data_IF_785508998555
#
_entry.id   IF_785508998555
#
_cell.length_a   1.000
_cell.length_b   1.000
_cell.length_c   1.000
_cell.angle_alpha   90.00
_cell.angle_beta   90.00
_cell.angle_gamma   90.00
#
_symmetry.space_group_name_H-M   'P 1'
#
loop_
_entity.id
_entity.type
_entity.pdbx_description
1 polymer ?
#
# COMPACT_ATOMS: atom_id res chain seq x y z
N UNK A 1 -6.02 -13.49 -12.71
CA UNK A 1 -5.24 -12.99 -11.78
C UNK A 1 -3.99 -13.31 -11.74
N UNK A 2 -3.09 -13.03 -11.49
CA UNK A 2 -1.72 -13.50 -11.28
C UNK A 2 -1.69 -13.67 -10.01
N UNK A 3 -1.57 -14.74 -9.74
CA UNK A 3 -1.07 -14.56 -7.64
C UNK A 3 0.15 -13.73 -7.23
N UNK A 4 -0.11 -13.45 -6.13
CA UNK A 4 1.05 -12.49 -5.34
C UNK A 4 2.54 -13.83 -5.62
N UNK A 5 2.16 -14.96 -5.71
CA UNK A 5 3.16 -16.08 -5.47
C UNK A 5 3.88 -16.14 -7.14
N UNK A 6 2.92 -16.41 -7.99
CA UNK A 6 3.53 -16.15 -9.22
C UNK A 6 4.36 -14.53 -9.19
N UNK A 7 3.82 -13.77 -8.92
CA UNK A 7 4.37 -12.41 -9.16
C UNK A 7 5.94 -12.60 -7.91
N UNK A 8 6.01 -13.00 -7.46
CA UNK A 8 7.30 -13.54 -6.72
C UNK A 8 8.23 -14.14 -7.20
N UNK A 9 8.08 -14.99 -7.74
CA UNK A 9 8.20 -15.98 -8.79
C UNK A 9 8.83 -15.60 -10.01
N UNK A 10 8.45 -14.10 -10.83
CA UNK A 10 8.54 -13.75 -11.63
C UNK A 10 9.89 -12.41 -11.52
N UNK A 11 9.68 -11.99 -10.49
CA UNK A 11 10.87 -11.14 -9.64
C UNK A 11 12.18 -11.59 -9.42
N UNK A 12 12.02 -13.08 -8.93
CA UNK A 12 13.35 -13.96 -8.53
C UNK A 12 13.54 -14.34 -9.66
N UNK A 13 13.14 -14.64 -11.15
CA UNK A 13 13.62 -15.05 -12.03
C UNK A 13 14.60 -14.06 -12.46
N UNK A 14 13.61 -12.84 -12.67
CA UNK A 14 14.73 -11.56 -13.20
C UNK A 14 15.67 -11.26 -12.50
N UNK A 15 15.92 -11.41 -11.12
CA UNK A 15 17.18 -11.31 -10.34
C UNK A 15 17.94 -12.22 -10.42
N UNK A 16 17.80 -13.23 -11.22
CA UNK A 16 18.97 -13.97 -11.74
C UNK A 16 18.75 -13.93 -13.26
N UNK A 17 18.34 -13.16 -14.01
CA UNK A 17 19.08 -12.40 -15.10
C UNK A 17 19.34 -11.22 -15.33
N UNK A 18 19.31 -9.89 -14.27
CA UNK A 18 19.66 -9.04 -13.95
C UNK A 18 20.58 -8.83 -13.43
N UNK A 19 21.70 -8.57 -13.41
CA UNK A 19 22.79 -8.51 -12.30
C UNK A 19 22.51 -6.54 -11.41
N UNK A 20 22.07 -5.60 -12.13
CA UNK A 20 21.78 -4.51 -11.50
C UNK A 20 20.19 -4.23 -11.01
N UNK A 21 19.64 -5.51 -10.92
CA UNK A 21 18.45 -5.60 -10.36
C UNK A 21 18.02 -5.34 -8.64
N UNK A 22 17.88 -4.83 -8.24
CA UNK A 22 17.39 -4.87 -6.87
C UNK A 22 16.39 -4.69 -6.65
N UNK A 23 15.53 -5.93 -5.53
CA UNK A 23 13.95 -5.79 -4.91
C UNK A 23 14.34 -5.49 -3.67
N UNK A 24 13.30 -4.24 -3.39
CA UNK A 24 12.94 -4.08 -1.94
C UNK A 24 11.86 -3.90 -1.58
N UNK A 25 11.38 -4.76 -0.54
CA UNK A 25 10.30 -4.76 0.43
C UNK A 25 10.27 -4.38 1.83
N UNK A 26 8.97 -4.43 2.19
CA UNK A 26 9.01 -3.72 3.89
C UNK A 26 7.76 -4.96 4.35
N UNK A 27 7.80 -4.65 5.39
CA UNK A 27 6.81 -5.14 6.34
C UNK A 27 5.66 -4.47 6.47
N UNK A 28 5.87 -2.77 6.41
CA UNK A 28 5.05 -1.99 7.09
C UNK A 28 3.70 -1.82 6.25
N UNK A 29 3.33 -2.30 5.56
CA UNK A 29 2.08 -2.91 4.94
C UNK A 29 1.67 -4.28 4.84
N UNK A 30 1.91 -4.66 4.35
CA UNK A 30 1.70 -6.26 3.96
C UNK A 30 1.59 -7.25 5.25
N UNK A 31 2.17 -7.06 6.41
CA UNK A 31 2.37 -8.10 7.46
C UNK A 31 1.59 -6.48 8.51
N UNK A 32 1.16 -5.62 8.59
CA UNK A 32 1.17 -4.75 9.74
C UNK A 32 2.10 -4.09 10.51
N UNK A 33 3.22 -4.12 10.40
CA UNK A 33 4.49 -4.53 11.00
C UNK A 33 5.36 -2.64 10.37
N UNK A 34 4.44 -1.76 10.53
CA UNK A 34 5.09 -0.49 10.18
C UNK A 34 6.09 0.20 11.27
N UNK A 35 5.59 0.19 12.81
CA UNK A 35 6.10 0.65 13.25
C UNK A 35 8.06 -0.36 13.85
N UNK A 36 7.82 -1.80 13.38
CA UNK A 36 8.65 -2.58 13.65
C UNK A 36 10.47 -2.21 12.89
N UNK A 37 9.58 -1.31 11.61
CA UNK A 37 10.95 -0.78 11.08
C UNK A 37 11.70 -1.45 10.21
N UNK A 38 11.02 -3.24 9.82
CA UNK A 38 11.20 -4.26 8.86
C UNK A 38 11.21 -4.04 7.50
N UNK A 39 12.33 -4.70 6.71
CA UNK A 39 11.96 -4.46 5.20
C UNK A 39 13.41 -5.63 4.59
N UNK A 40 13.16 -6.23 3.16
CA UNK A 40 14.33 -6.69 3.48
C UNK A 40 14.68 -6.50 1.46
N UNK A 41 15.64 -6.44 1.32
CA UNK A 41 16.15 -6.55 -0.11
C UNK A 41 16.63 -8.25 -0.82
N UNK A 42 16.04 -7.99 -2.00
CA UNK A 42 17.03 -9.56 -2.82
C UNK A 42 17.52 -8.78 -4.43
N UNK A 43 18.94 -9.22 -4.29
CA UNK A 43 19.51 -9.23 -5.70
C UNK A 43 20.66 -9.42 -6.07
N UNK A 44 21.84 -9.35 -6.70
CA UNK A 44 22.52 -9.98 -7.26
C UNK A 44 23.79 -9.73 -5.77
N UNK A 45 24.48 -10.69 -5.60
CA UNK A 45 25.15 -11.12 -4.38
C UNK A 45 26.14 -9.53 -4.42
N UNK A 46 26.55 -9.49 -5.53
CA UNK A 46 27.61 -8.09 -5.12
C UNK A 46 26.69 -6.85 -4.68
N UNK A 47 25.44 -6.68 -5.52
CA UNK A 47 24.78 -5.41 -4.53
C UNK A 47 24.37 -5.42 -3.22
N UNK A 48 24.06 -7.05 -3.02
CA UNK A 48 23.56 -7.04 -1.06
C UNK A 48 25.19 -6.65 -0.55
N UNK A 49 26.51 -7.09 -1.01
CA UNK A 49 27.35 -6.76 -0.43
C UNK A 49 27.79 -5.28 0.02
N UNK A 50 27.69 -4.82 -1.20
CA UNK A 50 27.35 -2.87 -1.03
C UNK A 50 26.41 -2.70 -0.15
N UNK A 51 25.29 -2.82 -0.18
CA UNK A 51 23.85 -2.85 0.93
C UNK A 51 24.19 -3.23 2.21
N UNK A 52 25.40 -4.03 2.38
CA UNK A 52 25.91 -4.80 4.15
C UNK A 52 26.83 -3.45 4.30
N UNK A 53 27.89 -3.28 3.22
CA UNK A 53 28.90 -2.96 3.42
C UNK A 53 28.47 -0.59 4.04
N UNK A 54 27.81 -0.81 3.33
CA UNK A 54 27.12 0.49 3.58
C UNK A 54 26.39 0.71 4.89
N UNK A 55 25.49 -0.32 5.31
CA UNK A 55 24.75 -0.52 6.67
C UNK A 55 25.94 -1.06 7.57
N UNK A 56 26.90 -1.39 7.27
CA UNK A 56 27.77 -1.93 8.88
C UNK A 56 28.42 -0.38 8.89
N UNK A 57 28.71 0.54 7.80
CA UNK A 57 29.31 1.79 7.92
C UNK A 57 28.49 2.92 8.58
N UNK A 58 27.07 2.71 8.60
CA UNK A 58 26.07 3.74 9.25
C UNK A 58 25.98 3.46 10.43
N UNK A 59 25.07 2.24 10.50
CA UNK A 59 24.45 1.50 11.55
C UNK A 59 23.84 -0.14 11.26
N UNK A 60 25.02 -0.78 12.43
CA UNK A 60 25.55 -2.11 12.24
C UNK A 60 24.40 -3.10 12.67
N UNK A 61 23.59 -2.20 14.12
CA UNK A 61 22.69 -2.77 15.21
C UNK A 61 21.29 -2.23 14.80
N UNK A 62 20.76 -2.48 13.34
CA UNK A 62 19.44 -1.83 13.25
C UNK A 62 18.36 -2.65 13.89
N UNK A 63 18.49 -4.02 14.16
CA UNK A 63 17.11 -4.17 14.49
C UNK A 63 17.63 -5.15 16.02
N UNK A 64 16.24 -4.99 16.95
CA UNK A 64 16.31 -5.85 18.29
C UNK A 64 15.62 -6.42 17.93
N UNK A 65 15.82 -7.49 19.21
CA UNK A 65 15.30 -9.42 18.85
C UNK A 65 13.79 -9.40 19.13
N UNK A 66 13.37 -7.80 19.38
CA UNK A 66 12.01 -8.11 19.37
C UNK A 66 11.34 -8.19 18.04
N UNK A 67 11.99 -7.14 17.05
CA UNK A 67 11.75 -6.59 16.12
C UNK A 67 11.99 -8.08 14.59
N UNK A 68 12.91 -8.88 15.29
CA UNK A 68 13.34 -10.11 14.49
C UNK A 68 12.51 -10.96 15.13
N UNK A 69 11.59 -11.19 16.24
CA UNK A 69 11.42 -12.40 16.69
C UNK A 69 9.66 -12.08 15.97
N UNK A 70 9.35 -10.88 16.38
CA UNK A 70 7.90 -10.65 15.52
C UNK A 70 8.23 -10.06 13.94
N UNK A 71 9.42 -10.43 12.61
CA UNK A 71 9.15 -10.74 11.72
C UNK A 71 8.98 -12.13 10.96
N UNK A 72 10.26 -12.82 12.40
CA UNK A 72 9.95 -14.33 11.86
C UNK A 72 8.64 -14.87 12.08
N UNK A 73 7.61 -14.14 12.91
CA UNK A 73 6.38 -14.95 13.53
C UNK A 73 5.38 -14.25 12.33
N UNK A 74 5.73 -13.38 12.20
CA UNK A 74 4.63 -13.00 10.86
C UNK A 74 5.30 -13.48 9.14
N UNK A 75 5.88 -14.09 9.08
CA UNK A 75 6.86 -14.66 8.22
C UNK A 75 5.83 -16.62 8.38
N UNK A 76 5.82 -16.94 9.46
CA UNK A 76 5.56 -18.11 9.52
C UNK A 76 3.85 -17.94 10.10
N UNK A 77 3.25 -17.31 10.20
CA UNK A 77 1.85 -16.86 10.35
C UNK A 77 1.14 -16.74 9.19
N UNK A 78 1.08 -17.50 7.91
CA UNK A 78 0.78 -17.30 6.51
C UNK A 78 -0.58 -16.72 6.37
N UNK A 79 -1.76 -17.71 7.55
CA UNK A 79 -3.20 -18.40 7.61
C UNK A 79 -3.43 -16.72 7.32
N UNK A 80 -3.06 -16.16 8.33
CA UNK A 80 -3.35 -14.77 9.00
C UNK A 80 -3.07 -14.23 7.64
N UNK A 81 -2.00 -13.69 7.13
CA UNK A 81 -1.31 -13.14 6.45
C UNK A 81 -2.50 -13.29 5.18
N UNK A 82 -2.64 -14.30 4.63
CA UNK A 82 -3.53 -14.54 3.23
C UNK A 82 -4.65 -13.94 3.57
N UNK A 83 -5.20 -14.38 4.84
CA UNK A 83 -6.57 -13.54 4.92
C UNK A 83 -6.48 -12.48 4.81
N UNK A 84 -5.85 -11.50 5.80
CA UNK A 84 -5.71 -10.24 6.00
C UNK A 84 -6.05 -9.80 4.21
N UNK A 85 -4.62 -9.81 3.91
CA UNK A 85 -5.10 -9.51 2.29
C UNK A 85 -6.07 -10.13 1.52
N UNK A 86 -6.90 -11.25 1.60
CA UNK A 86 -8.56 -11.63 1.25
C UNK A 86 -9.19 -10.08 1.71
N UNK A 87 -9.08 -9.95 2.60
CA UNK A 87 -10.20 -8.76 2.92
C UNK A 87 -9.75 -7.74 2.30
N UNK A 88 -8.51 -7.18 2.65
CA UNK A 88 -8.11 -6.05 1.79
C UNK A 88 -9.00 -5.89 0.13
N UNK A 89 -8.27 -6.64 -0.30
CA UNK A 89 -8.55 -7.51 -1.46
C UNK A 89 -9.87 -7.29 -1.98
N UNK A 90 -10.74 -7.86 -1.21
CA UNK A 90 -12.08 -7.93 -1.68
C UNK A 90 -12.52 -6.36 -1.41
N UNK A 91 -12.76 -5.53 -0.45
CA UNK A 91 -13.01 -3.96 0.40
C UNK A 91 -12.57 -3.56 -0.78
N UNK A 92 -11.36 -3.49 -1.36
CA UNK A 92 -10.77 -2.95 -2.34
C UNK A 92 -11.70 -2.84 -3.79
N UNK A 93 -11.61 -4.02 -3.93
CA UNK A 93 -12.84 -4.15 -5.50
C UNK A 93 -13.90 -3.56 -5.11
N UNK A 94 -14.68 -3.60 -4.55
CA UNK A 94 -15.77 -3.05 -3.90
C UNK A 94 -15.98 -1.82 -4.29
N UNK A 95 -14.68 -1.03 -3.58
CA UNK A 95 -14.84 0.28 -3.40
C UNK A 95 -14.38 0.63 -4.75
N UNK A 96 -13.21 0.44 -5.67
CA UNK A 96 -13.61 0.68 -6.83
C UNK A 96 -14.29 0.66 -7.40
N UNK A 97 -15.87 0.18 -7.46
CA UNK A 97 -16.90 -0.28 -7.82
C UNK A 97 -17.65 0.71 -7.98
N UNK A 98 -17.77 0.68 -6.52
CA UNK A 98 -18.91 2.24 -6.20
C UNK A 98 -17.94 3.69 -6.52
N UNK A 99 -16.93 4.00 -6.31
CA UNK A 99 -16.28 5.05 -6.42
C UNK A 99 -16.15 5.46 -8.11
N UNK A 100 -16.57 4.53 -9.11
CA UNK A 100 -16.79 4.07 -10.26
C UNK A 100 -18.00 4.98 -10.70
N UNK A 101 -19.13 4.09 -10.04
CA UNK A 101 -20.47 4.84 -10.11
C UNK A 101 -20.17 6.31 -9.71
N UNK A 102 -19.66 6.88 -8.80
CA UNK A 102 -19.94 8.18 -8.40
C UNK A 102 -18.80 9.14 -9.37
N UNK A 103 -18.54 8.56 -10.53
CA UNK A 103 -17.57 9.01 -10.97
C UNK A 103 -16.60 9.72 -11.34
N UNK A 104 -15.59 8.77 -10.18
CA UNK A 104 -14.11 8.85 -10.37
C UNK A 104 -12.82 7.72 -11.08
N UNK A 105 -12.38 8.77 -11.55
CA UNK A 105 -11.60 7.95 -12.34
C UNK A 105 -9.73 7.87 -11.62
N UNK A 106 -9.16 6.31 -11.72
CA UNK A 106 -8.22 5.81 -11.54
C UNK A 106 -7.56 5.11 -12.19
N UNK A 107 -6.17 5.29 -11.78
CA UNK A 107 -5.46 3.83 -12.76
C UNK A 107 -5.84 2.63 -11.56
N UNK A 108 -6.00 1.21 -12.42
CA UNK A 108 -6.13 -0.36 -11.26
C UNK A 108 -5.13 -0.60 -10.01
N UNK A 109 -5.75 0.08 -8.86
CA UNK A 109 -4.45 -0.15 -7.71
C UNK A 109 -4.59 -1.97 -7.17
N UNK A 110 -3.24 -2.03 -7.48
CA UNK A 110 -3.64 -3.82 -6.59
C UNK A 110 -2.37 -3.44 -5.03
N UNK A 111 -2.08 -1.83 -4.50
CA UNK A 111 -2.17 -1.55 -3.27
C UNK A 111 -3.14 -1.76 -2.18
N UNK A 112 -2.79 -0.90 -1.23
CA UNK A 112 -4.11 -0.71 -0.26
C UNK A 112 -4.60 0.78 -0.20
N UNK A 113 -4.37 1.13 -1.09
CA UNK A 113 -5.15 2.25 -1.47
C UNK A 113 -5.86 2.70 -2.97
N UNK A 114 -6.51 3.68 -3.17
CA UNK A 114 -6.67 4.02 -3.91
C UNK A 114 -6.01 5.32 -4.54
N UNK A 115 -5.67 5.99 -5.83
CA UNK A 115 -5.31 7.14 -6.27
C UNK A 115 -6.44 7.70 -6.82
N UNK A 116 -7.13 8.44 -6.57
CA UNK A 116 -8.53 9.14 -7.23
C UNK A 116 -8.83 10.48 -7.61
N UNK A 117 -8.95 10.91 -8.80
CA UNK A 117 -9.42 11.99 -8.56
C UNK A 117 -11.32 11.57 -9.40
N UNK A 118 -12.31 13.40 -9.44
CA UNK A 118 -12.75 13.34 -9.94
C UNK A 118 -12.91 14.73 -10.70
N UNK A 119 -13.91 14.32 -11.71
CA UNK A 119 -14.14 15.43 -13.09
C UNK A 119 -14.37 16.58 -12.32
N UNK A 120 -15.41 16.76 -11.75
CA UNK A 120 -16.11 17.91 -11.67
C UNK A 120 -16.45 18.17 -10.21
N UNK A 121 -15.67 17.60 -9.32
CA UNK A 121 -15.16 18.11 -8.11
C UNK A 121 -13.92 18.16 -7.58
N UNK A 122 -13.19 18.76 -7.23
CA UNK A 122 -11.88 19.41 -6.68
C UNK A 122 -11.77 18.35 -5.43
N UNK A 123 -10.32 17.97 -5.89
CA UNK A 123 -9.65 16.88 -4.49
C UNK A 123 -9.64 17.52 -3.44
N UNK A 124 -9.47 19.06 -3.45
CA UNK A 124 -9.32 19.73 -2.12
C UNK A 124 -10.19 20.22 -1.41
N UNK A 125 -11.59 20.03 -2.05
CA UNK A 125 -12.88 20.37 -1.76
C UNK A 125 -13.42 18.97 -1.03
N UNK A 126 -13.21 17.97 -1.42
CA UNK A 126 -13.81 16.59 -1.38
C UNK A 126 -12.95 16.43 0.28
N UNK A 127 -11.46 16.48 0.02
CA UNK A 127 -10.48 16.36 1.39
C UNK A 127 -11.18 17.24 2.56
N UNK A 128 -11.28 19.03 2.07
CA UNK A 128 -11.98 19.90 3.19
C UNK A 128 -13.63 18.58 3.88
N UNK A 129 -13.99 18.28 2.75
CA UNK A 129 -15.64 17.94 3.44
C UNK A 129 -15.64 16.60 4.04
N UNK A 130 -14.97 15.71 3.61
CA UNK A 130 -14.86 14.42 4.30
C UNK A 130 -13.70 14.86 5.64
N UNK A 131 -12.76 15.51 5.59
CA UNK A 131 -12.07 16.09 7.02
C UNK A 131 -13.43 16.20 8.14
N UNK A 132 -14.30 17.54 7.58
CA UNK A 132 -15.62 17.75 8.43
C UNK A 132 -16.01 16.70 9.20
N UNK A 133 -16.30 15.65 8.41
CA UNK A 133 -17.22 14.39 8.82
C UNK A 133 -16.24 12.86 9.51
N UNK A 134 -14.57 13.76 9.75
CA UNK A 134 -13.81 12.76 10.61
C UNK A 134 -13.42 11.79 9.65
N UNK A 135 -13.90 11.85 8.50
CA UNK A 135 -13.39 10.50 7.67
C UNK A 135 -12.40 11.24 6.81
N UNK A 136 -10.92 10.46 6.81
CA UNK A 136 -9.17 10.81 6.53
C UNK A 136 -8.88 10.43 5.56
N UNK A 137 -8.56 10.86 4.62
CA UNK A 137 -7.83 10.63 3.28
C UNK A 137 -6.44 11.19 3.13
N UNK A 138 -5.77 11.18 2.24
CA UNK A 138 -4.71 11.87 2.09
C UNK A 138 -4.64 12.70 0.67
N UNK A 139 -4.65 14.10 0.89
CA UNK A 139 -4.10 15.36 -0.26
C UNK A 139 -3.01 15.82 -0.53
N UNK A 140 -2.25 15.65 -2.51
CA UNK A 140 -1.32 16.13 -1.82
C UNK A 140 -1.12 17.72 -2.96
N UNK A 141 -1.17 18.89 -2.27
CA UNK A 141 -1.04 20.22 -2.69
C UNK A 141 0.37 20.16 -3.18
N UNK A 142 0.20 19.15 -4.61
CA UNK A 142 1.36 19.68 -5.50
C UNK A 142 1.06 19.52 -6.70
N UNK A 143 1.78 19.90 -8.14
CA UNK A 143 1.96 20.03 -9.57
C UNK A 143 1.14 18.59 -10.01
N UNK A 144 0.84 18.32 -10.75
CA UNK A 144 0.53 17.20 -11.15
C UNK A 144 -0.60 16.05 -10.50
N UNK A 145 -0.93 16.39 -9.22
CA UNK A 145 -1.59 15.27 -8.20
C UNK A 145 -2.54 15.79 -7.31
N UNK A 146 -2.48 17.05 -7.90
CA UNK A 146 -3.54 18.02 -6.78
C UNK A 146 -4.99 18.19 -6.86
N UNK A 147 -5.07 17.03 -7.80
CA UNK A 147 -6.66 17.15 -8.19
C UNK A 147 -6.80 15.74 -7.82
N UNK A 148 -5.70 15.21 -6.60
CA UNK A 148 -6.18 13.51 -6.29
C UNK A 148 -6.17 13.31 -5.16
N UNK A 149 -7.17 12.17 -4.21
CA UNK A 149 -6.87 11.84 -3.10
C UNK A 149 -6.70 10.36 -2.91
N UNK A 150 -5.43 10.43 -2.25
CA UNK A 150 -5.59 8.69 -1.58
C UNK A 150 -5.84 8.31 -0.77
N UNK A 151 -7.30 7.45 -0.91
CA UNK A 151 -8.15 6.56 -0.14
C UNK A 151 -7.31 5.35 -0.19
N UNK A 152 -6.97 5.37 1.75
CA UNK A 152 -6.52 4.08 2.01
C UNK A 152 -7.98 2.91 2.23
N UNK A 153 -7.54 1.84 1.91
CA UNK A 153 -8.39 0.33 2.00
C UNK A 153 -8.58 0.49 3.64
N UNK A 154 -9.73 0.85 4.20
CA UNK A 154 -9.88 0.67 5.52
C UNK A 154 -10.85 -0.90 6.08
N UNK A 155 -12.08 -0.93 6.75
CA UNK A 155 -13.04 -1.80 7.11
C UNK A 155 -13.90 -2.10 5.66
N UNK A 156 -14.50 -2.50 5.70
CA UNK A 156 -16.05 -2.84 5.17
C UNK A 156 -16.61 -1.55 5.42
N UNK A 157 -16.33 -1.46 7.04
CA UNK A 157 -18.33 -0.18 7.43
C UNK A 157 -17.07 0.90 6.90
N UNK A 158 -15.85 1.19 7.33
CA UNK A 158 -14.91 2.32 6.77
C UNK A 158 -15.60 2.78 5.58
N UNK A 159 -15.14 1.97 4.84
CA UNK A 159 -15.46 2.24 3.25
C UNK A 159 -16.94 2.54 3.04
N UNK A 160 -17.65 1.40 3.89
CA UNK A 160 -19.45 2.15 3.44
C UNK A 160 -19.67 3.63 4.03
N UNK A 161 -18.94 4.29 5.01
CA UNK A 161 -19.21 5.23 5.48
C UNK A 161 -18.50 6.50 4.62
N UNK A 162 -17.88 6.15 3.94
CA UNK A 162 -17.14 7.42 2.66
C UNK A 162 -17.63 6.76 1.55
N UNK A 163 -18.42 5.69 0.47
CA UNK A 163 -18.76 5.74 -0.28
C UNK A 163 -20.32 6.57 0.75
N UNK A 164 -21.41 6.45 1.26
CA UNK A 164 -22.06 6.92 1.43
C UNK A 164 -22.09 8.61 1.71
N UNK A 165 -21.18 9.23 2.32
CA UNK A 165 -21.06 10.45 2.49
C UNK A 165 -20.41 11.17 1.06
N UNK A 166 -19.63 10.49 0.24
CA UNK A 166 -19.34 10.76 -0.93
C UNK A 166 -20.97 10.57 -1.97
N UNK A 167 -21.82 10.04 -1.90
CA UNK A 167 -23.02 9.71 -2.95
C UNK A 167 -23.98 11.11 -2.48
N UNK A 168 -23.69 11.08 -0.87
CA UNK A 168 -24.70 12.85 0.07
C UNK A 168 -24.24 13.95 -1.00
N UNK A 169 -22.65 13.98 -0.74
CA UNK A 169 -21.82 14.90 -1.27
C UNK A 169 -22.10 15.50 -2.70
N UNK A 170 -21.72 14.39 -3.48
CA UNK A 170 -21.81 14.62 -5.27
C UNK A 170 -23.01 14.63 -5.85
N UNK A 171 -24.21 14.36 -4.93
CA UNK A 171 -25.76 14.79 -5.71
C UNK A 171 -26.21 16.40 -4.85
N UNK A 172 -25.36 17.01 -3.89
CA UNK A 172 -25.45 18.53 -4.51
C UNK A 172 -25.31 19.24 -5.02
#
# INVERSE_FOLDING_TARGET
STSRRQRQMCIRDRIEKYDNLLVVQTFSKSRSLAGMRIGYAFGNPELIKYLNDVKYSFNSYTMDRTTIAAGVASMEDKAYFEECCHKIITTREWTKAELRKLGFSFQDSRSNFIFATHESCPAKELFAALREKHIYVRYFPKDRIDNHLRITIGTDEEMKKLVEFLTEYLQK
#
